data_IF_974855817107
#
_entry.id   IF_974855817107
#
_cell.length_a   1.000
_cell.length_b   1.000
_cell.length_c   1.000
_cell.angle_alpha   90.00
_cell.angle_beta   90.00
_cell.angle_gamma   90.00
#
_symmetry.space_group_name_H-M   'P 1'
#
loop_
_entity.id
_entity.type
_entity.pdbx_description
1 polymer ?
#
# COMPACT_ATOMS: atom_id res chain seq x y z
N UNK A 1 23.82 -5.97 -10.43
CA UNK A 1 23.01 -7.05 -10.38
C UNK A 1 23.48 -7.47 -8.66
N UNK A 2 23.88 -7.93 -9.11
CA UNK A 2 24.13 -8.80 -7.45
C UNK A 2 23.06 -8.19 -6.68
N UNK A 3 22.72 -7.27 -6.15
CA UNK A 3 21.90 -6.57 -4.99
C UNK A 3 20.44 -6.60 -5.29
N UNK A 4 19.98 -6.69 -6.47
CA UNK A 4 18.37 -7.01 -7.52
C UNK A 4 18.33 -8.77 -7.34
N UNK A 5 18.81 -9.59 -7.11
CA UNK A 5 18.57 -11.10 -7.17
C UNK A 5 18.47 -11.29 -6.05
N UNK A 6 18.98 -10.78 -5.11
CA UNK A 6 19.00 -10.71 -3.80
C UNK A 6 17.77 -10.23 -2.82
N UNK A 7 16.88 -9.20 -3.58
CA UNK A 7 15.97 -8.13 -3.44
C UNK A 7 14.73 -9.05 -3.90
N UNK A 8 15.08 -9.78 -5.50
CA UNK A 8 13.76 -10.33 -6.00
C UNK A 8 13.46 -11.56 -5.58
N UNK A 9 14.94 -12.35 -5.23
CA UNK A 9 15.08 -14.13 -4.84
C UNK A 9 15.25 -14.31 -6.60
N UNK A 10 15.75 -14.38 -7.48
CA UNK A 10 16.06 -14.61 -8.87
C UNK A 10 17.79 -14.78 -9.01
N UNK A 11 17.85 -15.55 -10.34
CA UNK A 11 19.02 -15.67 -10.60
C UNK A 11 19.08 -14.63 -12.02
N UNK A 12 20.08 -14.21 -12.32
CA UNK A 12 20.39 -13.61 -13.48
C UNK A 12 19.94 -13.32 -14.78
N UNK A 13 19.85 -14.88 -15.09
CA UNK A 13 18.91 -15.62 -15.95
C UNK A 13 17.88 -15.63 -16.24
N UNK A 14 16.99 -14.67 -14.95
CA UNK A 14 15.84 -14.39 -14.77
C UNK A 14 15.14 -13.34 -15.86
N UNK A 15 16.40 -12.50 -15.67
CA UNK A 15 16.06 -11.13 -16.36
C UNK A 15 16.73 -11.04 -17.89
N UNK A 16 17.70 -12.03 -18.12
CA UNK A 16 18.93 -11.86 -19.00
C UNK A 16 19.02 -13.29 -19.62
N UNK A 17 19.17 -13.32 -21.18
CA UNK A 17 19.57 -14.59 -21.88
C UNK A 17 21.30 -14.30 -21.54
N UNK A 18 21.64 -16.43 -21.65
CA UNK A 18 23.11 -15.92 -21.63
C UNK A 18 23.78 -16.45 -23.00
N UNK A 19 24.38 -14.95 -22.95
CA UNK A 19 25.57 -14.85 -24.07
C UNK A 19 24.84 -13.59 -25.09
N UNK A 20 23.59 -13.16 -24.58
CA UNK A 20 22.73 -12.37 -25.68
C UNK A 20 22.39 -11.13 -24.59
N UNK A 21 23.16 -10.27 -23.56
CA UNK A 21 22.57 -9.52 -22.64
C UNK A 21 21.63 -8.29 -23.20
N UNK A 22 22.44 -7.82 -24.10
CA UNK A 22 22.02 -5.92 -24.83
C UNK A 22 21.24 -6.37 -25.71
N UNK A 23 21.06 -7.50 -26.82
CA UNK A 23 20.16 -7.35 -28.10
C UNK A 23 18.57 -8.31 -27.57
N UNK A 24 18.51 -9.05 -26.72
CA UNK A 24 17.34 -9.20 -26.15
C UNK A 24 16.88 -9.03 -24.78
N UNK A 25 15.18 -8.76 -24.95
CA UNK A 25 15.02 -7.77 -24.02
C UNK A 25 13.58 -8.94 -23.61
N UNK A 26 13.83 -10.31 -22.91
CA UNK A 26 12.74 -10.72 -22.20
C UNK A 26 11.57 -9.80 -21.61
N UNK A 27 10.74 -10.58 -21.62
CA UNK A 27 9.31 -10.11 -20.64
C UNK A 27 9.63 -9.36 -19.05
N UNK A 28 10.57 -10.30 -18.32
CA UNK A 28 11.19 -9.98 -17.05
C UNK A 28 11.49 -8.85 -17.27
N UNK A 29 12.55 -8.56 -18.11
CA UNK A 29 13.83 -7.39 -18.57
C UNK A 29 12.65 -6.05 -18.36
N UNK A 30 11.81 -6.05 -19.77
CA UNK A 30 11.43 -5.26 -19.85
C UNK A 30 10.36 -4.70 -18.29
N UNK A 31 9.73 -5.80 -17.83
CA UNK A 31 8.73 -5.33 -16.56
C UNK A 31 9.87 -4.76 -15.67
N UNK A 32 11.16 -5.21 -15.32
CA UNK A 32 12.03 -4.49 -14.46
C UNK A 32 12.57 -3.18 -14.87
N UNK A 33 12.27 -2.93 -15.95
CA UNK A 33 12.87 -1.53 -16.67
C UNK A 33 11.34 -0.60 -15.81
N UNK A 34 10.64 -1.40 -16.43
CA UNK A 34 8.98 -0.45 -16.10
C UNK A 34 9.36 -0.30 -14.29
N UNK A 35 9.70 -1.09 -13.37
CA UNK A 35 9.62 -1.12 -12.31
C UNK A 35 10.57 0.25 -11.56
N UNK A 36 11.91 -0.02 -12.15
CA UNK A 36 12.71 1.10 -11.87
C UNK A 36 12.26 2.53 -11.91
N UNK A 37 11.65 2.66 -13.79
CA UNK A 37 11.04 4.01 -13.55
C UNK A 37 9.87 4.38 -12.39
N UNK A 38 8.95 3.18 -12.29
CA UNK A 38 8.26 3.80 -11.35
C UNK A 38 9.16 3.91 -9.75
N UNK A 39 9.95 3.35 -8.94
CA UNK A 39 10.50 3.42 -7.92
C UNK A 39 10.85 5.19 -8.45
N UNK A 40 11.70 5.46 -9.37
CA UNK A 40 12.41 6.69 -9.70
C UNK A 40 11.38 8.01 -9.66
N UNK A 41 10.23 7.42 -10.09
CA UNK A 41 8.83 8.20 -10.08
C UNK A 41 8.34 8.78 -8.82
N UNK A 42 8.05 7.90 -8.17
CA UNK A 42 7.73 7.67 -6.55
C UNK A 42 9.23 8.44 -5.99
N UNK A 43 10.30 8.17 -5.86
CA UNK A 43 10.96 8.76 -5.37
C UNK A 43 10.85 10.47 -5.61
N UNK A 44 10.94 10.63 -6.62
CA UNK A 44 10.85 12.17 -7.05
C UNK A 44 9.76 13.02 -6.51
N UNK A 45 8.49 12.13 -6.94
CA UNK A 45 7.59 12.98 -6.55
C UNK A 45 6.64 12.80 -4.76
N UNK A 46 7.30 12.27 -4.17
CA UNK A 46 7.02 11.76 -2.58
C UNK A 46 8.17 11.91 -1.79
N UNK A 47 9.10 11.68 -2.07
CA UNK A 47 10.09 11.28 -1.04
C UNK A 47 11.45 12.74 -1.73
N UNK A 48 11.22 13.45 -2.04
CA UNK A 48 11.99 14.60 -2.25
C UNK A 48 13.79 13.75 -2.90
N UNK A 49 13.00 12.91 -3.73
CA UNK A 49 14.31 12.48 -5.00
C UNK A 49 15.09 11.37 -3.72
N UNK A 50 14.59 11.26 -2.30
CA UNK A 50 15.25 10.14 -1.70
C UNK A 50 14.78 8.71 -1.72
N UNK A 51 15.69 7.58 -1.69
CA UNK A 51 15.16 6.22 -2.11
C UNK A 51 14.80 5.60 -0.71
N UNK A 52 13.67 6.50 -0.15
CA UNK A 52 12.30 5.85 0.62
C UNK A 52 11.98 4.10 0.46
N UNK A 53 11.46 3.97 -0.74
CA UNK A 53 11.04 2.98 -1.31
C UNK A 53 12.09 2.30 -2.17
N UNK A 54 12.68 0.81 -1.97
CA UNK A 54 13.35 -0.04 -3.15
C UNK A 54 12.82 -1.12 -3.30
N UNK A 55 13.15 -2.13 -4.16
CA UNK A 55 12.85 -3.10 -4.54
C UNK A 55 11.97 -4.26 -3.25
N UNK A 56 12.87 -4.31 -2.43
CA UNK A 56 12.89 -4.92 -1.22
C UNK A 56 11.06 -4.72 -0.22
N UNK A 57 10.90 -3.78 -0.46
CA UNK A 57 9.73 -2.93 0.17
C UNK A 57 8.48 -3.91 -0.41
N UNK A 58 8.53 -3.87 -1.67
CA UNK A 58 7.73 -4.97 -2.11
C UNK A 58 7.50 -6.00 -1.94
N UNK A 59 8.84 -6.18 -2.59
CA UNK A 59 9.32 -7.76 -2.64
C UNK A 59 9.56 -8.89 -2.05
N UNK A 60 9.95 -8.05 -1.15
CA UNK A 60 10.87 -9.37 0.13
C UNK A 60 11.17 -10.52 0.07
N UNK A 61 12.40 -10.63 -1.28
CA UNK A 61 12.98 -11.44 -1.59
C UNK A 61 12.17 -12.48 -2.45
N UNK A 62 10.60 -12.04 -3.33
CA UNK A 62 10.01 -12.67 -4.08
C UNK A 62 10.21 -12.25 -5.52
N UNK A 63 10.07 -12.97 -6.42
CA UNK A 63 9.64 -12.03 -7.88
C UNK A 63 8.70 -11.47 -8.33
N UNK A 64 7.17 -11.97 -7.18
CA UNK A 64 6.05 -11.03 -7.08
C UNK A 64 5.58 -11.08 -5.82
N UNK A 65 5.70 -9.21 -5.80
CA UNK A 65 5.31 -9.04 -4.39
C UNK A 65 3.44 -8.94 -4.52
N UNK A 66 3.42 -9.31 -2.97
CA UNK A 66 1.57 -9.36 -2.41
C UNK A 66 1.09 -7.86 -2.29
N UNK A 67 -0.26 -8.07 -2.73
CA UNK A 67 -1.60 -7.55 -2.54
C UNK A 67 -2.24 -7.55 -1.19
N UNK A 68 -1.96 -7.95 -0.03
CA UNK A 68 -1.99 -8.62 1.04
C UNK A 68 -3.72 -8.62 1.34
N UNK A 69 -4.51 -9.07 0.27
CA UNK A 69 -5.85 -9.19 0.12
C UNK A 69 -6.18 -10.27 1.16
N UNK A 70 -5.45 -11.54 0.79
CA UNK A 70 -5.38 -12.90 1.87
C UNK A 70 -4.88 -12.38 3.29
N UNK A 71 -3.93 -12.00 3.45
CA UNK A 71 -3.45 -11.30 4.77
C UNK A 71 -4.33 -10.35 5.75
N UNK A 72 -4.87 -9.09 4.82
CA UNK A 72 -5.52 -8.66 5.45
C UNK A 72 -7.04 -8.99 5.71
N UNK A 73 -7.43 -10.16 5.03
CA UNK A 73 -8.50 -10.91 5.25
C UNK A 73 -8.14 -11.64 6.37
N UNK A 74 -7.24 -12.65 6.59
CA UNK A 74 -6.73 -13.24 7.96
C UNK A 74 -6.49 -12.83 8.90
N UNK A 75 -5.78 -11.15 8.82
CA UNK A 75 -5.59 -10.33 10.01
C UNK A 75 -6.83 -9.63 10.53
N UNK A 76 -7.98 -9.18 9.65
CA UNK A 76 -9.12 -8.59 10.07
C UNK A 76 -10.00 -9.96 10.62
N UNK A 77 -9.96 -10.80 10.12
CA UNK A 77 -11.14 -12.21 10.93
C UNK A 77 -10.29 -12.23 12.03
N UNK A 78 -9.44 -12.16 12.33
CA UNK A 78 -8.59 -12.17 13.48
C UNK A 78 -8.66 -10.86 14.94
N UNK A 79 -9.17 -9.81 14.32
CA UNK A 79 -8.92 -8.54 15.32
C UNK A 79 -10.08 -9.29 16.63
N UNK A 80 -9.70 -8.50 17.37
CA UNK A 80 -10.67 -8.95 19.03
C UNK A 80 -11.62 -7.96 18.93
N UNK A 81 -12.96 -9.29 19.95
CA UNK A 81 -14.44 -8.55 19.73
C UNK A 81 -14.78 -8.03 19.90
N UNK A 82 -13.89 -6.71 20.67
CA UNK A 82 -14.14 -5.59 21.15
C UNK A 82 -13.72 -4.70 19.98
N UNK A 83 -13.14 -4.83 18.97
CA UNK A 83 -12.44 -3.96 17.87
C UNK A 83 -13.86 -4.28 17.04
N UNK A 84 -14.35 -5.54 16.98
CA UNK A 84 -15.29 -6.13 15.82
C UNK A 84 -16.41 -4.76 15.99
N UNK A 85 -16.65 -4.97 17.47
CA UNK A 85 -17.67 -4.59 17.71
C UNK A 85 -18.02 -2.74 17.33
N UNK A 86 -17.03 -2.46 17.55
CA UNK A 86 -16.66 -0.84 17.40
C UNK A 86 -17.43 -0.62 15.87
N UNK A 87 -16.48 -1.75 14.85
CA UNK A 87 -16.76 -1.31 13.89
C UNK A 87 -18.29 -1.22 13.48
N UNK A 88 -18.93 -2.71 14.00
CA UNK A 88 -20.20 -2.83 13.73
C UNK A 88 -20.94 -2.15 14.18
N UNK A 89 -21.01 -0.90 15.78
CA UNK A 89 -21.63 -0.28 15.97
C UNK A 89 -21.31 1.16 15.10
N UNK A 90 -20.39 1.72 14.46
CA UNK A 90 -20.47 2.58 13.53
C UNK A 90 -21.15 2.06 12.48
N UNK A 91 -20.84 1.17 11.81
CA UNK A 91 -21.86 0.93 10.82
C UNK A 91 -23.58 0.75 11.03
N UNK A 92 -23.86 0.15 12.19
CA UNK A 92 -25.25 0.35 12.23
C UNK A 92 -25.33 1.69 12.54
N UNK A 93 -25.02 2.51 13.57
CA UNK A 93 -25.06 3.97 13.91
C UNK A 93 -25.37 5.06 12.19
N UNK A 94 -24.90 4.55 11.06
CA UNK A 94 -25.45 4.96 9.68
C UNK A 94 -26.58 4.80 9.78
N UNK A 95 -27.56 3.97 10.30
CA UNK A 95 -28.78 3.80 9.81
C UNK A 95 -29.46 3.72 8.01
N UNK A 96 -29.72 4.50 8.06
CA UNK A 96 -29.93 4.73 6.47
C UNK A 96 -29.25 5.44 5.88
N UNK A 97 -28.29 5.78 5.86
CA UNK A 97 -27.13 6.24 5.53
C UNK A 97 -26.00 5.83 4.94
N UNK A 98 -25.91 4.55 5.49
CA UNK A 98 -24.64 3.48 4.79
C UNK A 98 -24.61 3.70 3.03
N UNK A 99 -25.27 3.94 2.26
CA UNK A 99 -25.43 3.91 1.29
C UNK A 99 -25.04 4.77 0.54
N UNK A 100 -25.12 6.10 1.02
CA UNK A 100 -25.42 7.43 0.77
C UNK A 100 -22.92 8.01 0.64
N UNK A 101 -22.96 8.44 -0.55
CA UNK A 101 -21.73 8.99 -0.92
C UNK A 101 -20.87 9.22 0.36
N UNK A 102 -19.95 9.33 0.74
CA UNK A 102 -19.35 9.67 2.27
C UNK A 102 -19.44 10.94 2.29
N UNK A 103 -19.24 11.74 1.38
CA UNK A 103 -18.51 13.19 1.47
C UNK A 103 -20.02 13.90 1.94
N UNK A 104 -21.49 13.14 1.94
CA UNK A 104 -22.39 13.68 1.86
C UNK A 104 -22.96 13.41 3.60
N UNK A 105 -22.00 12.26 4.30
CA UNK A 105 -22.17 11.75 5.77
C UNK A 105 -21.41 11.96 6.78
N UNK A 106 -20.41 12.09 6.10
CA UNK A 106 -18.67 12.85 6.81
C UNK A 106 -18.36 14.02 6.62
N UNK A 107 -17.68 14.37 7.15
CA UNK A 107 -17.14 15.60 7.19
C UNK A 107 -15.81 15.94 6.23
N UNK A 108 -14.97 16.59 5.67
CA UNK A 108 -13.62 16.39 4.95
C UNK A 108 -13.53 15.02 4.35
N UNK A 109 -14.02 14.63 3.80
CA UNK A 109 -13.41 14.22 2.79
C UNK A 109 -13.25 14.43 1.60
N UNK A 110 -11.54 13.47 1.75
CA UNK A 110 -10.80 14.35 0.23
C UNK A 110 -10.62 13.22 -1.04
N UNK A 111 -10.11 11.75 -0.29
CA UNK A 111 -9.80 10.67 -1.50
C UNK A 111 -10.90 10.10 -1.81
N UNK A 112 -11.79 9.81 -0.83
CA UNK A 112 -13.26 8.56 -0.99
C UNK A 112 -14.19 9.22 -1.20
N UNK A 113 -14.20 10.59 -2.37
CA UNK A 113 -15.69 10.82 -3.01
C UNK A 113 -16.09 10.04 -3.45
N UNK A 114 -17.42 9.88 -3.18
CA UNK A 114 -18.55 9.07 -4.35
C UNK A 114 -18.30 7.30 -3.63
N UNK A 115 -17.28 7.12 -2.30
CA UNK A 115 -17.43 5.93 -1.99
C UNK A 115 -18.52 5.56 -0.93
N UNK A 116 -19.21 4.95 -0.46
CA UNK A 116 -20.69 4.67 0.52
C UNK A 116 -19.95 4.65 1.83
N UNK A 117 -20.62 6.04 2.86
CA UNK A 117 -20.65 5.66 4.51
C UNK A 117 -19.55 4.65 4.97
N UNK A 118 -20.72 3.31 4.93
CA UNK A 118 -20.09 1.88 5.17
C UNK A 118 -18.67 1.55 4.50
N UNK A 119 -18.20 2.04 3.69
CA UNK A 119 -17.29 1.35 2.76
C UNK A 119 -16.21 2.38 3.71
N UNK A 120 -16.09 3.30 3.53
CA UNK A 120 -15.24 4.14 4.18
C UNK A 120 -14.73 3.41 5.73
N UNK A 121 -16.16 3.41 6.94
CA UNK A 121 -15.79 2.81 7.67
C UNK A 121 -14.72 1.19 7.72
N UNK A 122 -15.04 0.34 6.80
CA UNK A 122 -14.36 -0.68 6.37
C UNK A 122 -12.89 -0.55 5.73
N UNK A 123 -12.72 0.35 5.20
CA UNK A 123 -11.45 1.03 5.03
C UNK A 123 -10.45 1.15 5.78
N UNK A 124 -11.02 1.92 6.84
CA UNK A 124 -10.43 2.53 7.83
C UNK A 124 -10.01 1.61 8.56
N UNK A 125 -11.06 0.03 8.68
CA UNK A 125 -10.63 -0.86 9.21
C UNK A 125 -9.53 -1.40 8.50
N UNK A 126 -9.16 -1.63 7.46
CA UNK A 126 -7.82 -2.43 6.71
C UNK A 126 -7.18 -1.31 7.05
N UNK A 127 -6.77 -0.53 6.87
CA UNK A 127 -5.44 0.41 7.57
C UNK A 127 -4.60 0.33 8.99
N UNK A 128 -5.84 -0.25 9.61
CA UNK A 128 -5.73 -0.31 11.02
C UNK A 128 -4.51 -1.66 11.07
N UNK A 129 -4.87 -2.68 9.78
CA UNK A 129 -4.40 -3.85 10.10
C UNK A 129 -3.07 -3.73 8.93
N UNK A 130 -3.06 -2.98 7.43
CA UNK A 130 -2.21 -2.49 6.81
C UNK A 130 -1.42 -1.75 7.71
N UNK A 131 -1.41 -0.94 8.75
CA UNK A 131 -0.56 0.05 9.09
C UNK A 131 -0.01 -0.63 10.85
N UNK A 132 -0.64 -1.94 11.01
CA UNK A 132 -0.52 -1.89 12.15
C UNK A 132 -0.55 -1.23 13.78
N UNK A 133 -1.90 -0.21 13.45
CA UNK A 133 -2.21 0.82 14.01
C UNK A 133 -3.87 0.97 14.62
N UNK A 134 -4.07 1.76 15.14
CA UNK A 134 -5.65 2.28 15.23
C UNK A 134 -5.77 3.62 14.95
N UNK A 135 -7.48 3.68 15.38
CA UNK A 135 -7.91 5.14 14.99
C UNK A 135 -7.45 6.00 15.22
N UNK A 136 -6.87 5.96 16.82
CA UNK A 136 -6.26 7.46 17.27
C UNK A 136 -4.61 7.91 16.63
N UNK A 137 -4.28 6.82 15.49
CA UNK A 137 -2.94 6.84 14.85
C UNK A 137 -3.85 8.36 14.19
N UNK A 138 -4.49 8.08 13.10
CA UNK A 138 -4.96 9.31 12.44
C UNK A 138 -6.30 9.82 13.11
N UNK A 139 -6.51 10.10 13.88
CA UNK A 139 -7.96 10.50 14.31
C UNK A 139 -8.03 10.84 15.24
N UNK A 140 -8.74 11.99 16.15
CA UNK A 140 -8.79 12.34 17.46
C UNK A 140 -10.29 11.93 17.58
N UNK A 141 -11.03 10.69 18.81
CA UNK A 141 -12.36 10.98 19.36
C UNK A 141 -12.96 12.01 19.08
N UNK A 142 -14.22 12.03 18.48
CA UNK A 142 -15.07 13.04 18.70
C UNK A 142 -14.85 14.07 17.31
N UNK A 143 -13.52 14.05 16.71
CA UNK A 143 -13.12 15.26 15.92
C UNK A 143 -12.21 14.45 14.73
N UNK A 144 -13.32 13.80 13.88
CA UNK A 144 -12.91 12.60 12.83
C UNK A 144 -12.82 13.41 11.94
N UNK A 145 -12.88 15.10 11.98
CA UNK A 145 -13.29 15.51 10.67
C UNK A 145 -11.90 16.60 10.49
N UNK A 146 -11.26 16.57 11.78
CA UNK A 146 -9.70 17.15 12.31
C UNK A 146 -8.63 16.67 11.02
N UNK A 147 -7.56 17.09 10.52
CA UNK A 147 -6.32 17.42 10.26
C UNK A 147 -5.04 16.69 11.49
N UNK A 148 -5.00 15.52 11.60
CA UNK A 148 -3.82 15.17 12.17
C UNK A 148 -2.73 14.73 11.42
N UNK A 149 -1.25 15.08 11.82
CA UNK A 149 0.00 14.81 10.46
C UNK A 149 -0.56 13.53 9.81
N UNK A 150 -0.42 12.01 10.44
CA UNK A 150 -0.28 10.72 10.26
C UNK A 150 -1.66 11.01 9.38
N UNK A 151 -2.85 11.40 9.25
CA UNK A 151 -4.03 11.46 8.39
C UNK A 151 -3.53 12.18 7.10
N UNK A 152 -2.95 13.21 7.35
CA UNK A 152 -2.25 13.96 5.65
C UNK A 152 -1.60 13.14 4.85
N UNK A 153 -0.37 12.62 5.91
CA UNK A 153 0.62 11.64 4.93
C UNK A 153 -0.08 10.58 4.87
N UNK A 154 -1.38 10.40 4.98
CA UNK A 154 -1.72 9.42 4.13
C UNK A 154 -2.96 9.30 3.27
N UNK A 155 -3.21 10.20 3.27
CA UNK A 155 -3.88 11.05 1.99
C UNK A 155 -2.70 11.05 0.87
N UNK A 156 -1.70 11.43 1.54
CA UNK A 156 -0.44 11.47 0.40
C UNK A 156 -0.37 10.38 -0.56
N UNK A 157 -0.33 9.40 1.02
CA UNK A 157 0.32 7.83 0.05
C UNK A 157 -0.57 6.71 -0.60
N UNK A 158 -1.97 7.62 -0.52
CA UNK A 158 -3.13 6.99 -0.98
C UNK A 158 -3.02 7.62 -2.68
N UNK A 159 -2.60 8.77 -2.51
CA UNK A 159 -2.59 9.63 -4.27
C UNK A 159 -1.12 8.59 -5.09
N UNK A 160 0.04 8.60 -3.86
CA UNK A 160 0.73 7.47 -4.28
C UNK A 160 0.63 6.47 -4.87
N UNK A 161 -0.27 5.62 -4.38
CA UNK A 161 -0.70 3.67 -4.54
C UNK A 161 -1.81 4.13 -5.57
N UNK A 162 -2.31 5.26 -5.77
CA UNK A 162 -3.19 5.43 -7.10
C UNK A 162 -2.49 5.85 -8.22
N UNK A 163 -1.38 6.39 -8.19
CA UNK A 163 -1.01 7.04 -9.13
C UNK A 163 0.10 6.17 -10.08
N UNK A 164 0.67 4.96 -8.72
CA UNK A 164 1.32 3.32 -9.45
C UNK A 164 0.46 2.94 -9.88
N UNK A 165 -1.13 2.55 -9.62
CA UNK A 165 -1.54 1.64 -9.82
C UNK A 165 -2.34 1.94 -11.42
N UNK A 166 -2.67 3.19 -11.60
CA UNK A 166 -2.96 3.87 -12.87
C UNK A 166 -2.13 3.88 -13.73
N UNK A 167 -0.65 3.85 -13.80
CA UNK A 167 0.25 3.82 -14.26
C UNK A 167 1.17 2.76 -14.81
N UNK A 168 0.84 1.67 -13.84
CA UNK A 168 1.38 0.19 -14.29
C UNK A 168 0.33 -0.51 -14.44
N UNK A 169 -0.96 -0.61 -14.07
CA UNK A 169 -2.10 -1.75 -13.97
C UNK A 169 -3.39 -1.33 -14.26
N UNK A 170 -3.29 0.09 -15.15
CA UNK A 170 -4.57 0.24 -15.80
C UNK A 170 -5.50 0.80 -14.60
N UNK A 171 -5.22 1.27 -13.55
CA UNK A 171 -6.04 1.67 -12.13
C UNK A 171 -6.51 0.53 -11.86
N UNK A 172 -6.00 -1.32 -11.90
CA UNK A 172 -6.47 -1.47 -11.22
C UNK A 172 -5.53 -1.88 -9.57
N UNK A 173 -6.29 -2.31 -8.71
CA UNK A 173 -5.46 -2.48 -7.49
C UNK A 173 -4.74 -3.71 -6.98
N UNK A 174 -4.00 -3.25 -7.92
CA UNK A 174 -2.63 -4.60 -7.57
C UNK A 174 -1.45 -4.25 -5.88
N UNK A 175 -1.39 -2.60 -5.99
CA UNK A 175 -0.39 -1.92 -5.06
C UNK A 175 -1.31 -1.82 -4.24
N UNK A 176 -0.91 -1.99 -2.88
CA UNK A 176 -1.89 -1.37 -1.82
C UNK A 176 -1.18 -1.19 -0.67
N UNK A 177 -1.77 -0.77 0.19
CA UNK A 177 -0.91 -0.58 1.47
C UNK A 177 -0.31 -1.46 2.19
N UNK A 178 -0.67 -2.92 2.03
CA UNK A 178 -0.37 -4.00 2.55
C UNK A 178 1.31 -4.49 1.70
N UNK A 179 1.05 -3.81 0.35
CA UNK A 179 2.82 -4.41 -0.28
C UNK A 179 3.34 -3.86 0.43
N UNK A 180 3.71 -2.60 0.64
CA UNK A 180 4.75 -2.12 1.41
C UNK A 180 4.94 -1.95 2.66
N UNK A 181 3.97 -1.71 3.43
CA UNK A 181 3.52 -1.47 4.91
C UNK A 181 3.72 -3.00 5.57
N UNK A 182 2.90 -4.02 5.39
CA UNK A 182 2.93 -5.64 5.73
C UNK A 182 2.54 -5.13 7.11
N UNK A 183 1.59 -4.06 8.03
CA UNK A 183 1.72 -4.19 9.61
C UNK A 183 2.70 -3.44 10.39
N UNK A 184 3.18 -2.51 9.69
CA UNK A 184 4.25 -1.64 10.39
C UNK A 184 4.15 -0.03 9.90
N UNK A 185 3.71 0.71 10.35
CA UNK A 185 3.56 1.87 10.13
C UNK A 185 4.49 2.41 9.17
N UNK A 186 5.67 2.05 9.24
CA UNK A 186 7.05 2.47 8.12
C UNK A 186 7.35 1.10 7.84
N UNK A 187 7.52 0.86 6.15
CA UNK A 187 7.79 -0.45 5.90
C UNK A 187 8.90 -0.68 5.93
N UNK A 188 9.42 -2.14 6.02
CA UNK A 188 10.42 -2.74 6.35
C UNK A 188 11.86 -2.44 5.38
N UNK A 189 12.79 -1.96 5.43
CA UNK A 189 14.29 -1.22 5.19
C UNK A 189 14.93 -3.03 4.08
N UNK A 190 15.51 -2.83 3.50
CA UNK A 190 15.94 -4.14 2.55
C UNK A 190 17.32 -4.17 3.76
N UNK A 191 17.33 -5.63 3.97
CA UNK A 191 18.29 -6.52 5.18
C UNK A 191 19.59 -5.79 4.72
N UNK A 192 20.79 -5.33 5.36
CA UNK A 192 21.81 -4.79 5.18
C UNK A 192 22.55 -6.32 4.56
N UNK A 193 23.29 -6.04 3.78
CA UNK A 193 23.65 -7.27 3.40
C UNK A 193 24.70 -7.45 3.85
N UNK A 194 25.03 -9.00 4.31
CA UNK A 194 26.38 -9.58 4.94
C UNK A 194 27.28 -9.47 4.32
N UNK A 195 28.47 -8.63 4.28
CA UNK A 195 29.12 -9.38 3.07
C UNK A 195 29.70 -9.89 3.28
N UNK A 196 29.95 -11.17 2.60
CA UNK A 196 31.14 -11.72 3.01
C UNK A 196 31.27 -12.31 1.30
#
# INVERSE_FOLDING_TARGET
MKALNGLLGVECTHCHLADAWEKEEPEAKQTARRMFKMIGNVSQNYFEGKNEVTCWTCHHGGPKPSSGSAEIGAATAKLPAERQQVVTALINNLGPDKDRPAEQVFQNIQVFKGMSAERIVRVMTVFTVALGTDCSHCHVADQWDDDHPAKEIAREMLRMVRDINQQLFDGQPKVACWTCHRGAVKPEAAPKSSAD
#
